data_IF_361106895319
#
_entry.id   IF_361106895319
#
_cell.length_a   1.000
_cell.length_b   1.000
_cell.length_c   1.000
_cell.angle_alpha   90.00
_cell.angle_beta   90.00
_cell.angle_gamma   90.00
#
_symmetry.space_group_name_H-M   'P 1'
#
loop_
_entity.id
_entity.type
_entity.pdbx_description
1 polymer ?
#
# COMPACT_ATOMS: atom_id res chain seq x y z
N UNK A 1 -17.61 -0.21 -20.18
CA UNK A 1 -18.03 0.24 -18.83
C UNK A 1 -18.05 1.58 -18.27
N UNK A 2 -18.82 1.47 -17.11
CA UNK A 2 -19.28 3.11 -16.64
C UNK A 2 -18.99 3.13 -15.24
N UNK A 3 -17.25 4.37 -14.87
CA UNK A 3 -16.83 4.58 -13.93
C UNK A 3 -17.76 5.46 -13.12
N UNK A 4 -18.80 6.01 -13.30
CA UNK A 4 -19.86 6.58 -12.67
C UNK A 4 -20.90 6.39 -11.91
N UNK A 5 -21.17 4.45 -12.08
CA UNK A 5 -22.46 4.26 -12.09
C UNK A 5 -22.72 4.11 -10.07
N UNK A 6 -21.52 4.07 -9.58
CA UNK A 6 -21.72 4.17 -7.63
C UNK A 6 -21.88 5.25 -7.35
N UNK A 7 -22.82 5.16 -6.88
CA UNK A 7 -22.56 6.85 -5.88
C UNK A 7 -21.56 6.98 -5.01
N UNK A 8 -21.40 8.08 -4.37
CA UNK A 8 -20.41 8.34 -3.67
C UNK A 8 -20.35 8.75 -2.27
N UNK A 9 -20.05 7.68 -1.61
CA UNK A 9 -20.17 7.50 -0.07
C UNK A 9 -19.34 8.58 1.09
N UNK A 10 -19.60 8.39 2.34
CA UNK A 10 -19.39 9.45 3.13
C UNK A 10 -19.46 11.19 3.23
N UNK A 11 -18.84 11.92 4.19
CA UNK A 11 -19.38 13.06 4.37
C UNK A 11 -18.19 14.14 4.14
N UNK A 12 -17.51 13.94 3.79
CA UNK A 12 -16.14 14.47 3.52
C UNK A 12 -16.81 15.65 1.91
N UNK A 13 -16.73 17.20 2.04
CA UNK A 13 -17.46 17.85 0.86
C UNK A 13 -15.61 18.40 0.53
N UNK A 14 -15.66 17.73 -0.75
CA UNK A 14 -14.46 18.30 -1.99
C UNK A 14 -14.81 19.50 -2.73
N UNK A 15 -13.89 19.80 -3.06
CA UNK A 15 -13.31 21.18 -3.59
C UNK A 15 -14.12 21.13 -5.17
N UNK A 16 -15.11 22.60 -5.69
CA UNK A 16 -15.46 21.92 -7.10
C UNK A 16 -14.53 21.90 -8.21
N UNK A 17 -13.87 21.98 -8.43
CA UNK A 17 -12.82 21.71 -9.08
C UNK A 17 -12.37 20.08 -8.98
N UNK A 18 -12.28 19.41 -8.17
CA UNK A 18 -12.37 17.85 -8.03
C UNK A 18 -13.04 17.76 -8.49
N UNK A 19 -14.72 17.90 -7.99
CA UNK A 19 -15.97 17.45 -8.61
C UNK A 19 -16.03 17.46 -10.21
N UNK A 20 -15.76 18.90 -10.38
CA UNK A 20 -15.94 18.74 -12.20
C UNK A 20 -15.04 17.68 -12.62
N UNK A 21 -13.81 17.89 -11.93
CA UNK A 21 -12.64 16.60 -13.18
C UNK A 21 -12.95 15.42 -13.10
N UNK A 22 -12.89 15.34 -11.86
CA UNK A 22 -13.47 13.59 -11.78
C UNK A 22 -14.52 13.24 -12.33
N UNK A 23 -15.45 14.32 -12.65
CA UNK A 23 -16.75 13.32 -13.79
C UNK A 23 -15.93 13.45 -15.37
N UNK A 24 -15.17 14.34 -15.22
CA UNK A 24 -14.64 14.79 -17.07
C UNK A 24 -13.52 13.47 -17.15
N UNK A 25 -12.95 13.06 -16.36
CA UNK A 25 -11.56 12.76 -15.83
C UNK A 25 -12.33 10.72 -16.43
N UNK A 26 -13.04 10.38 -15.56
CA UNK A 26 -13.30 9.18 -15.67
C UNK A 26 -14.20 9.21 -17.01
N UNK A 27 -15.33 9.62 -17.58
CA UNK A 27 -15.95 10.23 -18.91
C UNK A 27 -14.93 9.62 -19.94
N UNK A 28 -14.17 10.50 -19.98
CA UNK A 28 -12.54 10.47 -20.92
C UNK A 28 -12.00 9.27 -20.55
N UNK A 29 -12.03 8.82 -19.67
CA UNK A 29 -10.92 7.17 -19.81
C UNK A 29 -12.01 6.00 -20.06
N UNK A 30 -13.45 6.06 -19.55
CA UNK A 30 -14.33 4.97 -20.26
C UNK A 30 -14.22 5.05 -21.42
N UNK A 31 -14.55 6.82 -22.28
CA UNK A 31 -14.73 6.65 -23.99
C UNK A 31 -13.51 6.32 -24.44
N UNK A 32 -12.15 6.30 -24.11
CA UNK A 32 -11.18 5.84 -24.94
C UNK A 32 -10.57 4.45 -24.58
N UNK A 33 -11.22 3.59 -23.32
CA UNK A 33 -11.17 2.30 -23.51
C UNK A 33 -10.27 2.21 -22.66
N UNK A 34 -9.44 2.95 -21.94
CA UNK A 34 -8.58 3.08 -20.86
C UNK A 34 -9.02 1.56 -19.97
N UNK A 35 -10.07 2.16 -18.97
CA UNK A 35 -11.08 1.71 -18.22
C UNK A 35 -11.36 -0.11 -18.55
N UNK A 36 -11.32 -0.29 -19.52
CA UNK A 36 -11.71 -2.14 -19.87
C UNK A 36 -10.23 -2.30 -20.44
N UNK A 37 -9.33 -1.94 -20.46
CA UNK A 37 -7.61 -2.58 -20.96
C UNK A 37 -6.80 -2.45 -19.32
N UNK A 38 -6.95 -1.84 -18.69
CA UNK A 38 -6.63 -1.81 -17.10
C UNK A 38 -7.39 -2.51 -16.30
N UNK A 39 -6.88 -3.68 -16.06
CA UNK A 39 -7.46 -4.67 -14.74
C UNK A 39 -6.86 -4.55 -13.28
N UNK A 40 -6.65 -5.66 -13.19
CA UNK A 40 -6.40 -6.13 -11.71
C UNK A 40 -4.80 -5.35 -11.40
N UNK A 41 -4.43 -5.59 -10.05
CA UNK A 41 -2.82 -5.14 -9.74
C UNK A 41 -2.65 -7.04 -9.34
N UNK A 42 -1.61 -6.85 -10.30
CA UNK A 42 -0.55 -8.05 -10.32
C UNK A 42 0.29 -8.12 -9.19
N UNK A 43 1.02 -6.92 -9.19
CA UNK A 43 2.02 -7.05 -8.28
C UNK A 43 2.13 -5.72 -7.53
N UNK A 44 3.19 -5.35 -6.04
CA UNK A 44 2.79 -4.96 -5.34
C UNK A 44 4.50 -4.72 -5.36
N UNK A 45 5.06 -3.56 -5.25
CA UNK A 45 7.07 -3.42 -5.25
C UNK A 45 7.15 -2.23 -4.30
N UNK A 46 8.25 -3.02 -3.00
CA UNK A 46 8.45 -2.47 -1.68
C UNK A 46 10.05 -2.67 -1.33
N UNK A 47 10.67 -1.66 -1.15
CA UNK A 47 11.84 -1.68 -1.01
C UNK A 47 12.55 -1.59 0.36
N UNK A 48 13.44 -2.29 0.92
CA UNK A 48 14.01 -2.52 2.14
C UNK A 48 15.62 -1.93 2.14
N UNK A 49 16.23 -1.79 3.46
CA UNK A 49 17.42 -1.55 3.41
C UNK A 49 18.15 -2.72 3.34
N UNK A 50 19.52 -2.20 2.48
CA UNK A 50 20.65 -3.60 2.82
C UNK A 50 20.50 -4.65 4.00
N UNK A 51 20.37 -5.92 3.64
CA UNK A 51 20.52 -6.57 5.33
C UNK A 51 18.73 -7.17 5.60
N UNK A 52 17.85 -6.33 5.19
CA UNK A 52 16.48 -6.61 5.73
C UNK A 52 16.09 -7.69 4.95
N UNK A 53 16.26 -7.70 3.77
CA UNK A 53 15.07 -8.96 3.26
C UNK A 53 14.76 -10.02 3.93
N UNK A 54 15.41 -10.70 4.35
CA UNK A 54 15.57 -12.22 5.01
C UNK A 54 14.59 -11.99 5.71
N UNK A 55 14.76 -11.20 6.86
CA UNK A 55 13.99 -10.98 8.39
C UNK A 55 13.00 -9.94 7.99
N UNK A 56 12.38 -9.64 6.99
CA UNK A 56 11.35 -8.56 6.15
C UNK A 56 10.37 -10.11 6.16
N UNK A 57 11.03 -10.61 4.83
CA UNK A 57 10.51 -12.16 4.52
C UNK A 57 9.60 -12.86 5.76
N UNK A 58 10.82 -13.16 6.63
CA UNK A 58 9.92 -13.77 7.60
C UNK A 58 8.90 -13.18 8.19
N UNK A 59 8.65 -12.32 8.90
CA UNK A 59 7.86 -10.99 9.06
C UNK A 59 6.85 -11.09 8.21
N UNK A 60 6.49 -10.94 7.24
CA UNK A 60 5.47 -11.53 5.96
C UNK A 60 5.11 -12.72 6.29
N UNK A 61 5.59 -13.71 6.56
CA UNK A 61 5.19 -14.87 6.05
C UNK A 61 4.56 -14.96 7.34
N UNK A 62 5.02 -14.20 8.47
CA UNK A 62 4.24 -14.97 9.99
C UNK A 62 3.18 -14.03 10.10
N UNK A 63 2.74 -13.02 9.55
CA UNK A 63 2.32 -12.06 9.77
C UNK A 63 0.63 -11.88 8.60
N UNK A 64 1.05 -12.76 7.10
CA UNK A 64 0.71 -12.55 6.49
C UNK A 64 0.32 -13.55 5.43
N UNK A 65 -0.96 -14.11 4.69
CA UNK A 65 -1.02 -15.44 3.66
C UNK A 65 0.11 -15.54 3.05
N UNK A 66 1.24 -14.53 2.56
CA UNK A 66 2.22 -14.67 1.71
C UNK A 66 2.89 -16.03 1.38
N UNK A 67 3.73 -16.32 0.57
CA UNK A 67 4.80 -17.65 0.41
C UNK A 67 5.74 -17.17 -0.16
N UNK A 68 6.92 -17.12 0.04
CA UNK A 68 8.33 -16.79 -0.86
C UNK A 68 8.17 -17.93 -1.45
N UNK A 69 8.30 -17.20 -2.80
CA UNK A 69 8.47 -18.51 -3.65
C UNK A 69 9.67 -18.29 -4.47
N UNK A 70 10.34 -17.28 -4.87
CA UNK A 70 11.82 -17.30 -5.51
C UNK A 70 12.22 -16.02 -5.09
N UNK A 71 13.87 -15.92 -5.43
CA UNK A 71 14.47 -14.60 -5.57
C UNK A 71 14.91 -14.55 -6.71
N UNK A 72 14.66 -13.24 -7.59
CA UNK A 72 15.17 -12.99 -9.04
C UNK A 72 17.28 -12.11 -8.73
N UNK A 73 17.95 -12.58 -8.76
CA UNK A 73 19.24 -12.43 -8.85
C UNK A 73 19.59 -11.06 -9.79
N UNK A 74 19.66 -9.77 -9.82
CA UNK A 74 20.25 -9.09 -10.95
C UNK A 74 21.47 -8.46 -10.40
N UNK A 75 22.01 -7.42 -11.07
CA UNK A 75 23.74 -7.30 -10.93
C UNK A 75 23.82 -6.57 -9.48
N UNK A 76 22.67 -5.80 -9.17
CA UNK A 76 22.59 -4.54 -8.03
C UNK A 76 21.66 -4.73 -7.10
N UNK A 77 21.02 -6.18 -7.17
CA UNK A 77 19.60 -6.15 -6.55
C UNK A 77 19.22 -7.56 -6.06
N UNK A 78 18.44 -7.75 -5.17
CA UNK A 78 17.93 -8.75 -4.40
C UNK A 78 16.18 -8.91 -4.78
N UNK A 79 15.79 -9.24 -5.76
CA UNK A 79 14.16 -9.04 -5.85
C UNK A 79 13.36 -10.15 -5.15
N UNK A 80 13.16 -10.79 -4.44
CA UNK A 80 11.76 -11.30 -3.54
C UNK A 80 10.60 -11.53 -4.53
N UNK A 81 9.84 -12.91 -4.70
CA UNK A 81 8.69 -12.85 -4.98
C UNK A 81 7.86 -13.57 -3.81
N UNK A 82 6.76 -12.95 -3.29
CA UNK A 82 6.50 -13.84 -2.30
C UNK A 82 4.54 -13.73 -3.19
N UNK A 83 3.77 -14.96 -2.77
CA UNK A 83 3.01 -14.93 -3.52
C UNK A 83 1.46 -15.99 -2.69
N UNK A 84 0.35 -15.37 -2.68
CA UNK A 84 -0.70 -16.45 -1.97
C UNK A 84 -1.36 -17.82 -3.20
N UNK A 85 -1.72 -16.56 -3.92
CA UNK A 85 -2.67 -17.88 -5.49
C UNK A 85 -2.20 -16.69 -6.29
N UNK A 86 -2.89 -17.08 -7.75
CA UNK A 86 -2.85 -16.57 -8.95
C UNK A 86 -3.82 -15.31 -8.75
N UNK A 87 -5.07 -14.74 -8.21
CA UNK A 87 -5.51 -13.98 -8.03
C UNK A 87 -5.32 -12.66 -7.08
N UNK A 88 -4.68 -13.18 -5.93
CA UNK A 88 -3.86 -11.97 -4.93
C UNK A 88 -2.78 -11.51 -5.47
N UNK A 89 -2.55 -10.26 -5.44
CA UNK A 89 -1.34 -9.39 -6.26
C UNK A 89 -0.24 -9.67 -5.47
N UNK A 90 1.29 -10.10 -6.30
CA UNK A 90 2.21 -10.63 -5.54
C UNK A 90 2.44 -9.60 -4.90
N UNK A 91 3.39 -9.38 -3.63
CA UNK A 91 4.81 -8.79 -2.79
C UNK A 91 6.21 -8.87 -3.79
N UNK A 92 6.86 -7.48 -4.45
CA UNK A 92 7.88 -8.05 -4.84
C UNK A 92 8.81 -7.12 -3.88
N UNK A 93 9.83 -7.97 -2.69
CA UNK A 93 10.59 -7.29 -1.86
C UNK A 93 12.18 -6.88 -2.25
N UNK A 94 12.08 -5.81 -2.67
CA UNK A 94 13.61 -5.40 -3.10
C UNK A 94 14.39 -5.61 -2.36
N UNK A 95 15.82 -5.40 -2.82
CA UNK A 95 16.85 -5.26 -1.44
C UNK A 95 18.05 -4.66 -2.64
N UNK A 96 18.83 -3.71 -2.22
CA UNK A 96 20.23 -3.04 -3.03
C UNK A 96 21.09 -3.84 -1.94
N UNK A 97 21.82 -4.62 -3.05
CA UNK A 97 23.59 -5.04 -2.51
C UNK A 97 24.38 -4.16 -2.16
N UNK A 98 24.23 -3.04 -2.50
CA UNK A 98 25.19 -1.77 -2.08
C UNK A 98 24.43 -1.17 -1.36
N UNK A 99 24.70 -0.38 -0.14
CA UNK A 99 23.75 1.15 0.32
C UNK A 99 24.39 1.98 -0.45
N UNK A 100 25.14 2.13 -1.16
CA UNK A 100 25.45 3.34 -1.89
C UNK A 100 24.91 3.67 -2.91
N UNK A 101 24.18 2.44 -3.56
CA UNK A 101 23.51 2.56 -4.55
C UNK A 101 22.39 3.64 -4.53
N UNK A 102 22.46 4.87 -5.52
CA UNK A 102 22.06 6.14 -6.11
C UNK A 102 20.99 5.99 -6.76
N UNK A 103 19.27 6.03 -7.10
CA UNK A 103 18.40 6.00 -7.64
C UNK A 103 16.88 6.74 -7.26
N UNK A 104 16.32 7.22 -8.06
CA UNK A 104 15.65 8.18 -7.45
C UNK A 104 14.98 7.74 -6.77
N UNK A 105 14.20 6.68 -6.38
CA UNK A 105 13.15 6.30 -4.76
C UNK A 105 14.55 6.45 -3.88
N UNK A 106 15.48 6.29 -3.49
CA UNK A 106 16.23 6.54 -2.71
C UNK A 106 16.56 8.37 -2.47
N UNK A 107 16.90 9.38 -3.28
CA UNK A 107 16.83 10.55 -3.35
C UNK A 107 15.46 10.90 -2.61
N UNK A 108 14.36 10.53 -3.36
CA UNK A 108 13.20 11.33 -2.62
C UNK A 108 13.15 10.70 -1.54
N UNK A 109 13.26 9.79 -0.39
CA UNK A 109 13.68 9.36 0.87
C UNK A 109 14.33 10.25 1.74
N UNK A 110 15.46 11.08 0.76
CA UNK A 110 16.53 11.43 1.48
C UNK A 110 16.65 13.04 1.65
N UNK A 111 15.45 13.78 0.96
CA UNK A 111 14.63 15.01 1.39
C UNK A 111 14.06 15.30 2.47
N UNK A 112 13.76 13.87 3.23
CA UNK A 112 12.80 14.35 4.52
C UNK A 112 13.35 13.39 5.80
N UNK A 113 13.23 14.30 6.83
CA UNK A 113 13.97 14.05 8.28
C UNK A 113 14.09 12.76 8.65
N UNK A 114 13.09 11.25 8.62
CA UNK A 114 12.81 10.18 9.20
C UNK A 114 13.50 9.23 7.80
N UNK A 115 13.15 9.83 6.55
CA UNK A 115 13.37 8.92 5.53
C UNK A 115 14.55 8.91 4.94
N UNK A 116 15.63 10.00 5.45
CA UNK A 116 17.03 9.97 5.32
C UNK A 116 17.45 9.02 6.07
N UNK A 117 17.09 8.39 7.32
CA UNK A 117 17.48 7.17 7.86
C UNK A 117 17.43 5.88 7.31
N UNK A 118 16.68 5.44 6.69
CA UNK A 118 16.32 4.76 6.22
C UNK A 118 15.67 4.79 4.48
N UNK A 119 16.87 5.28 3.75
CA UNK A 119 16.85 5.80 2.32
C UNK A 119 16.23 4.87 1.16
N UNK A 120 16.33 3.80 1.87
CA UNK A 120 16.29 2.63 0.50
C UNK A 120 14.97 2.00 0.36
N UNK A 121 14.22 2.16 2.36
CA UNK A 121 13.14 0.96 2.37
C UNK A 121 12.11 2.43 1.83
N UNK A 122 11.02 2.12 1.23
CA UNK A 122 10.19 2.38 0.96
C UNK A 122 8.74 1.57 0.24
N UNK A 123 7.42 1.60 0.21
CA UNK A 123 6.59 1.61 -1.00
C UNK A 123 7.09 1.85 -2.18
N UNK A 124 7.40 1.07 -3.08
CA UNK A 124 7.43 1.55 -4.61
C UNK A 124 6.30 2.53 -5.50
N UNK A 125 4.69 1.23 -5.27
CA UNK A 125 4.02 1.29 -6.44
C UNK A 125 3.77 -0.14 -6.69
N UNK A 126 2.37 -0.26 -7.28
CA UNK A 126 1.68 -0.97 -8.53
C UNK A 126 1.56 -1.48 -9.49
N UNK A 127 1.84 -2.35 -10.03
CA UNK A 127 1.58 -3.15 -11.48
C UNK A 127 0.56 -3.67 -11.71
N UNK A 128 -1.01 -3.04 -12.75
CA UNK A 128 -1.76 -3.49 -13.60
C UNK A 128 -1.32 -4.29 -14.32
N UNK A 129 -2.25 -5.23 -14.87
CA UNK A 129 -2.45 -6.39 -15.81
C UNK A 129 -3.07 -5.43 -16.99
N UNK A 130 -2.68 -5.29 -18.11
CA UNK A 130 -3.37 -4.97 -19.15
C UNK A 130 -3.42 -5.76 -20.59
N UNK A 131 -4.66 -5.34 -21.27
CA UNK A 131 -4.90 -6.73 -22.28
C UNK A 131 -3.90 -6.24 -23.59
N UNK A 132 -3.41 -5.47 -23.50
CA UNK A 132 -2.79 -4.41 -24.55
C UNK A 132 -1.75 -3.28 -24.40
N UNK A 133 -0.24 -3.85 -23.50
CA UNK A 133 0.82 -2.67 -23.15
C UNK A 133 0.95 -1.68 -24.17
N UNK A 134 0.87 -1.86 -25.18
CA UNK A 134 1.31 -0.80 -26.42
C UNK A 134 -0.07 0.56 -26.50
N UNK A 135 -1.03 0.75 -26.85
CA UNK A 135 -2.68 1.06 -26.14
C UNK A 135 -2.77 1.88 -25.01
N UNK A 136 -2.59 1.45 -24.05
CA UNK A 136 -2.53 1.90 -22.70
C UNK A 136 -1.33 2.88 -22.69
N UNK A 137 0.00 2.64 -23.03
CA UNK A 137 0.83 3.30 -23.31
C UNK A 137 1.01 4.50 -24.13
N UNK A 138 0.51 4.47 -25.24
CA UNK A 138 -0.21 5.49 -26.12
C UNK A 138 -1.15 5.97 -26.00
N UNK A 139 -2.14 5.53 -24.98
CA UNK A 139 -2.91 6.68 -24.40
C UNK A 139 -2.73 7.40 -23.34
N UNK A 140 -1.77 7.19 -22.52
CA UNK A 140 -1.88 7.19 -21.15
C UNK A 140 -0.57 8.88 -21.65
N UNK A 141 0.56 8.63 -22.40
CA UNK A 141 1.34 9.59 -23.24
C UNK A 141 0.13 10.66 -23.57
N UNK A 142 -0.70 10.06 -24.25
CA UNK A 142 -1.62 11.01 -24.73
C UNK A 142 -2.52 12.25 -24.09
N UNK A 143 -2.92 11.40 -22.64
CA UNK A 143 -2.79 12.30 -21.89
C UNK A 143 -1.62 12.85 -20.74
N UNK A 144 -0.68 12.95 -21.39
CA UNK A 144 0.81 13.59 -20.61
C UNK A 144 1.37 12.47 -19.85
N UNK A 145 1.28 11.37 -19.72
CA UNK A 145 1.82 11.10 -18.47
C UNK A 145 2.89 10.24 -19.31
N UNK A 146 4.59 10.61 -18.03
CA UNK A 146 5.63 10.29 -18.44
C UNK A 146 6.26 8.68 -17.88
N UNK A 147 6.60 8.04 -19.04
CA UNK A 147 7.17 7.03 -18.40
C UNK A 147 8.60 7.09 -18.10
N UNK A 148 9.10 6.20 -18.18
CA UNK A 148 10.33 5.46 -17.70
C UNK A 148 11.13 4.80 -19.14
N UNK A 149 12.03 5.39 -20.03
CA UNK A 149 12.51 4.43 -21.12
C UNK A 149 12.74 3.21 -20.86
N UNK A 150 13.44 2.52 -21.33
CA UNK A 150 14.11 1.07 -21.88
C UNK A 150 15.55 1.37 -21.33
N UNK A 151 16.45 2.36 -21.06
CA UNK A 151 17.39 2.27 -20.48
C UNK A 151 17.09 2.38 -18.96
N UNK A 152 16.19 3.58 -18.61
CA UNK A 152 16.11 4.07 -17.26
C UNK A 152 15.50 2.57 -16.21
N UNK A 153 14.34 2.08 -17.14
CA UNK A 153 13.85 0.52 -16.73
C UNK A 153 15.21 -0.08 -16.14
N UNK A 154 15.90 -0.48 -16.85
CA UNK A 154 17.40 -1.41 -17.22
C UNK A 154 18.25 -0.71 -15.85
N UNK A 155 18.44 0.30 -15.99
CA UNK A 155 19.27 1.05 -14.57
C UNK A 155 18.71 0.91 -13.47
N UNK A 156 17.56 0.86 -13.51
CA UNK A 156 16.38 0.58 -12.25
C UNK A 156 16.45 -1.00 -11.62
N UNK A 157 16.80 -2.12 -12.55
CA UNK A 157 16.88 -3.49 -12.44
C UNK A 157 15.23 -3.78 -12.35
N UNK A 158 14.00 -3.05 -13.00
CA UNK A 158 12.60 -2.96 -13.29
C UNK A 158 12.60 -4.12 -13.89
N UNK A 159 11.27 -4.87 -13.89
CA UNK A 159 11.38 -5.69 -15.18
C UNK A 159 10.98 -5.66 -16.20
N UNK A 160 11.95 -5.86 -17.40
CA UNK A 160 11.66 -5.25 -18.98
C UNK A 160 10.95 -5.81 -19.61
N UNK A 161 10.00 -6.06 -19.41
CA UNK A 161 8.02 -6.67 -19.72
C UNK A 161 7.49 -5.93 -19.32
N UNK A 162 7.58 -4.04 -18.86
CA UNK A 162 6.53 -3.46 -18.14
C UNK A 162 6.78 -2.19 -18.63
N UNK A 163 5.67 -1.61 -18.73
CA UNK A 163 5.86 -0.05 -18.74
C UNK A 163 5.35 0.70 -17.52
N UNK A 164 6.42 1.49 -17.00
CA UNK A 164 6.18 2.05 -15.80
C UNK A 164 6.48 3.60 -15.95
N UNK A 165 5.57 4.18 -15.01
CA UNK A 165 5.72 5.57 -15.09
C UNK A 165 6.66 6.37 -14.59
N UNK A 166 7.09 7.83 -14.23
CA UNK A 166 7.35 8.50 -13.22
C UNK A 166 7.07 8.47 -11.85
N UNK A 167 7.73 8.45 -10.99
CA UNK A 167 7.01 8.61 -9.62
C UNK A 167 6.50 9.84 -9.77
N UNK A 168 5.03 9.45 -9.15
CA UNK A 168 4.06 10.49 -8.90
C UNK A 168 4.28 11.96 -8.00
N UNK A 169 4.62 13.59 -8.54
CA UNK A 169 4.73 13.92 -7.59
C UNK A 169 3.95 14.32 -6.46
N UNK A 170 2.78 13.25 -6.09
CA UNK A 170 2.20 13.95 -5.03
C UNK A 170 2.22 12.34 -4.28
N UNK A 171 2.47 11.01 -4.46
CA UNK A 171 2.49 10.32 -3.79
C UNK A 171 4.10 9.76 -3.96
N UNK A 172 4.32 10.31 -4.71
CA UNK A 172 5.88 9.55 -4.37
C UNK A 172 6.44 7.81 -5.62
N UNK A 173 4.78 7.20 -5.46
CA UNK A 173 4.81 6.16 -6.44
C UNK A 173 4.85 6.09 -7.69
N UNK A 174 5.24 5.21 -8.43
CA UNK A 174 5.36 4.36 -9.17
C UNK A 174 3.78 3.55 -9.60
N UNK A 175 3.24 4.00 -11.02
CA UNK A 175 1.98 2.58 -11.45
C UNK A 175 2.71 1.69 -12.75
N UNK A 176 2.32 0.47 -12.35
CA UNK A 176 3.30 0.01 -14.05
C UNK A 176 2.09 -0.71 -14.72
N UNK A 177 2.69 -0.97 -15.67
CA UNK A 177 1.66 -1.58 -16.78
C UNK A 177 2.16 -3.37 -17.26
N UNK A 178 1.40 -3.84 -17.25
CA UNK A 178 1.92 -5.29 -17.91
C UNK A 178 1.08 -6.19 -18.44
N UNK A 179 0.85 -5.98 -19.58
CA UNK A 179 0.05 -7.08 -20.51
C UNK A 179 0.65 -8.47 -20.15
N UNK A 180 -0.31 -8.93 -19.78
CA UNK A 180 0.01 -10.88 -19.68
C UNK A 180 -2.17 -11.27 -19.85
N UNK A 181 -1.92 -12.27 -20.68
CA UNK A 181 -3.07 -13.23 -20.56
C UNK A 181 -3.62 -13.99 -18.93
N UNK A 182 -5.21 -13.92 -19.17
CA UNK A 182 -5.52 -14.17 -17.97
C UNK A 182 -5.52 -16.18 -17.53
N UNK A 183 -4.96 -16.00 -16.47
CA UNK A 183 -4.46 -17.58 -16.76
C UNK A 183 -2.74 -17.82 -16.52
N UNK A 184 -2.15 -16.92 -18.44
CA UNK A 184 -0.59 -16.87 -17.21
C UNK A 184 0.02 -17.17 -15.75
N UNK A 185 1.31 -17.18 -15.82
CA UNK A 185 1.63 -17.72 -14.52
C UNK A 185 2.56 -15.70 -14.55
N UNK A 186 2.98 -15.20 -13.20
CA UNK A 186 3.25 -13.92 -12.98
C UNK A 186 4.28 -14.24 -13.39
N UNK A 187 5.84 -14.00 -14.27
CA UNK A 187 6.75 -13.91 -14.79
C UNK A 187 7.21 -13.06 -15.02
N UNK A 188 8.02 -12.45 -13.93
CA UNK A 188 9.30 -11.28 -13.63
C UNK A 188 10.30 -11.30 -14.71
N UNK A 189 10.50 -10.40 -15.55
CA UNK A 189 11.64 -10.69 -16.60
C UNK A 189 12.83 -9.64 -15.78
N UNK A 190 13.74 -10.41 -14.28
CA UNK A 190 14.89 -9.85 -14.01
C UNK A 190 15.72 -11.09 -13.27
N UNK A 191 16.85 -10.96 -13.94
CA UNK A 191 18.03 -12.03 -13.39
C UNK A 191 18.16 -13.22 -13.71
N UNK A 192 18.91 -13.60 -12.88
CA UNK A 192 18.72 -15.14 -12.37
C UNK A 192 17.49 -15.95 -11.36
N UNK A 193 16.78 -16.32 -11.99
CA UNK A 193 16.29 -17.12 -10.80
C UNK A 193 16.29 -18.37 -9.73
N UNK A 194 16.69 -18.11 -8.45
CA UNK A 194 17.21 -18.82 -7.35
C UNK A 194 16.63 -19.05 -6.04
N UNK A 195 16.65 -20.29 -5.08
CA UNK A 195 16.04 -20.42 -4.34
C UNK A 195 16.93 -19.96 -2.99
N UNK A 196 17.26 -18.55 -2.40
CA UNK A 196 18.09 -18.07 -1.92
C UNK A 196 17.37 -18.71 -0.12
N UNK A 197 18.59 -19.53 0.36
CA UNK A 197 19.02 -20.71 1.15
C UNK A 197 18.39 -19.81 2.70
N UNK A 198 18.65 -18.78 2.78
CA UNK A 198 18.83 -18.08 3.98
C UNK A 198 17.07 -17.58 4.13
N UNK A 199 16.70 -17.35 3.41
CA UNK A 199 15.13 -16.11 3.22
C UNK A 199 14.43 -17.96 2.97
N UNK A 200 14.85 -18.49 2.24
CA UNK A 200 14.03 -19.81 2.27
C UNK A 200 13.94 -20.58 3.82
N UNK A 201 14.69 -20.44 4.69
CA UNK A 201 14.50 -20.91 6.32
C UNK A 201 13.64 -20.01 6.92
N UNK A 202 13.90 -18.87 7.13
CA UNK A 202 13.53 -17.77 7.63
C UNK A 202 11.86 -18.38 7.51
N UNK A 203 11.44 -18.24 5.72
CA UNK A 203 10.45 -18.28 5.62
C UNK A 203 9.97 -19.91 6.27
N UNK A 204 10.41 -20.81 5.70
CA UNK A 204 9.70 -21.93 6.29
C UNK A 204 9.45 -22.05 7.72
N UNK A 205 10.77 -21.40 8.69
CA UNK A 205 10.24 -21.47 10.13
C UNK A 205 8.93 -20.47 10.50
N UNK A 206 8.81 -19.10 9.79
CA UNK A 206 7.87 -18.79 10.13
C UNK A 206 6.36 -18.72 9.42
N UNK A 207 6.35 -19.81 8.42
CA UNK A 207 4.80 -20.59 7.89
C UNK A 207 4.53 -21.96 9.06
N UNK A 208 5.65 -22.43 9.70
CA UNK A 208 5.47 -23.49 10.26
C UNK A 208 5.16 -22.94 11.50
N UNK A 209 5.41 -21.81 12.23
CA UNK A 209 4.79 -21.04 13.10
C UNK A 209 3.63 -20.47 12.98
N UNK A 210 2.97 -20.18 11.95
CA UNK A 210 2.01 -19.52 11.55
C UNK A 210 0.81 -20.40 11.69
N UNK A 211 1.32 -21.96 11.04
CA UNK A 211 0.54 -23.15 11.35
C UNK A 211 0.58 -23.18 12.65
N UNK A 212 1.01 -23.62 13.05
CA UNK A 212 1.21 -24.05 14.23
C UNK A 212 0.35 -23.29 16.02
N UNK A 213 0.01 -22.12 15.11
CA UNK A 213 -0.81 -20.98 16.17
C UNK A 213 -2.18 -21.01 15.10
N UNK A 214 -2.45 -22.01 14.67
CA UNK A 214 -3.30 -21.89 13.66
C UNK A 214 -4.25 -20.28 12.91
N UNK A 215 -3.15 -19.48 12.27
CA UNK A 215 -3.69 -18.29 11.20
C UNK A 215 -3.08 -18.54 10.15
N UNK A 216 -2.58 -19.69 9.88
CA UNK A 216 -3.08 -19.85 7.96
C UNK A 216 -4.28 -19.99 7.41
N UNK A 217 -5.26 -19.93 7.89
CA UNK A 217 -6.75 -19.90 7.51
C UNK A 217 -7.21 -18.55 7.57
N UNK A 218 -6.95 -17.84 8.85
CA UNK A 218 -7.40 -16.40 9.78
C UNK A 218 -7.14 -15.45 8.89
N UNK A 219 -5.89 -15.25 8.48
CA UNK A 219 -5.35 -14.26 7.81
C UNK A 219 -5.32 -14.37 6.28
N UNK A 220 -6.35 -13.43 5.44
CA UNK A 220 -6.37 -13.28 4.41
C UNK A 220 -5.68 -12.42 3.39
N UNK A 221 -5.78 -12.23 1.81
CA UNK A 221 -5.46 -11.58 1.33
C UNK A 221 -5.63 -10.01 1.74
N UNK A 222 -4.53 -9.16 0.90
CA UNK A 222 -4.68 -7.35 1.11
C UNK A 222 -5.53 -7.28 0.71
N UNK A 223 -6.82 -6.76 1.67
CA UNK A 223 -8.23 -5.47 1.88
C UNK A 223 -8.21 -4.31 1.45
N UNK A 224 -6.32 -3.57 1.91
CA UNK A 224 -6.71 -2.27 1.16
C UNK A 224 -5.02 -1.79 1.34
N UNK A 225 -5.17 -0.56 0.92
CA UNK A 225 -3.80 0.13 0.77
C UNK A 225 -3.40 1.74 0.94
N UNK A 226 -3.22 2.46 2.10
CA UNK A 226 -3.63 3.22 2.48
C UNK A 226 -2.07 4.14 2.25
N UNK A 227 -2.22 5.77 1.15
CA UNK A 227 -0.99 6.41 1.02
C UNK A 227 -1.34 7.70 1.99
N UNK A 228 -0.18 8.15 2.48
CA UNK A 228 -0.17 9.68 3.27
C UNK A 228 0.06 10.28 2.16
N UNK A 229 -0.51 11.78 1.97
CA UNK A 229 -0.02 12.90 1.41
C UNK A 229 -0.58 14.11 1.87
N UNK A 230 0.23 14.92 1.19
CA UNK A 230 0.13 16.08 1.79
C UNK A 230 -1.46 16.78 1.75
N UNK A 231 -1.64 17.64 2.47
CA UNK A 231 -3.00 18.40 2.77
C UNK A 231 -3.59 18.98 1.18
N UNK A 232 -2.43 19.82 0.95
CA UNK A 232 -2.82 20.67 -0.51
C UNK A 232 -2.62 19.52 -1.89
N UNK A 233 -2.33 18.69 -1.60
CA UNK A 233 -2.29 17.50 -3.03
C UNK A 233 -3.25 16.33 -2.80
N UNK A 234 -3.87 16.46 -1.60
CA UNK A 234 -5.24 15.12 -1.71
C UNK A 234 -6.10 15.23 -2.91
N UNK A 235 -6.97 15.79 -3.65
CA UNK A 235 -7.50 15.77 -5.04
C UNK A 235 -6.65 15.60 -6.28
N UNK A 236 -5.29 16.34 -6.23
CA UNK A 236 -4.59 15.93 -7.35
C UNK A 236 -3.88 14.62 -7.30
N UNK A 237 -3.66 13.98 -6.18
CA UNK A 237 -3.17 12.67 -6.50
C UNK A 237 -4.29 11.65 -6.27
N UNK A 238 -5.73 11.95 -5.94
CA UNK A 238 -6.30 11.25 -6.14
C UNK A 238 -6.79 11.05 -7.60
N UNK A 239 -7.07 11.89 -8.09
CA UNK A 239 -7.40 12.20 -9.85
C UNK A 239 -6.46 11.84 -10.30
N UNK A 240 -5.16 12.13 -10.27
CA UNK A 240 -4.07 11.10 -11.28
C UNK A 240 -3.84 9.87 -10.72
N UNK A 241 -4.43 9.47 -9.86
CA UNK A 241 -4.23 7.59 -9.74
C UNK A 241 -5.58 7.13 -10.48
N UNK A 242 -7.01 7.71 -10.57
CA UNK A 242 -7.84 7.11 -11.34
C UNK A 242 -7.42 7.82 -12.96
N UNK A 243 -6.57 8.39 -13.25
CA UNK A 243 -6.03 8.93 -14.77
C UNK A 243 -5.22 7.16 -14.77
N UNK A 244 -4.50 7.00 -14.05
CA UNK A 244 -3.85 5.73 -14.41
C UNK A 244 -4.28 4.36 -13.94
N UNK A 245 -5.38 4.45 -13.30
CA UNK A 245 -5.91 3.33 -13.20
C UNK A 245 -7.06 3.09 -13.91
N UNK A 246 -7.74 1.41 -13.31
CA UNK A 246 -9.66 1.25 -13.51
C UNK A 246 -10.63 1.54 -12.44
N UNK A 247 -9.77 2.31 -11.49
CA UNK A 247 -10.83 2.64 -9.91
C UNK A 247 -11.53 3.94 -10.49
N UNK A 248 -12.77 3.49 -9.55
CA UNK A 248 -13.36 4.85 -9.47
C UNK A 248 -13.43 5.97 -8.13
N UNK A 249 -13.78 6.83 -7.56
CA UNK A 249 -14.00 7.10 -6.45
C UNK A 249 -15.03 6.67 -5.76
N UNK A 250 -15.02 6.22 -4.35
CA UNK A 250 -16.00 5.28 -3.51
C UNK A 250 -16.29 6.44 -2.83
N UNK A 251 -15.84 7.20 -2.21
CA UNK A 251 -16.47 7.83 -1.09
C UNK A 251 -14.92 8.77 -0.21
N UNK A 252 -15.45 9.01 0.25
CA UNK A 252 -14.26 10.07 1.58
C UNK A 252 -15.34 10.48 2.74
N UNK A 253 -14.20 10.52 3.60
CA UNK A 253 -15.03 10.51 5.33
C UNK A 253 -13.86 11.60 6.29
N UNK A 254 -14.63 12.63 6.87
CA UNK A 254 -13.77 13.64 7.28
C UNK A 254 -13.39 13.21 9.01
N UNK A 255 -12.57 13.28 9.07
CA UNK A 255 -11.72 12.88 10.51
C UNK A 255 -11.46 14.25 11.45
N UNK A 256 -12.29 15.21 11.45
CA UNK A 256 -12.12 16.32 12.01
C UNK A 256 -11.13 16.37 13.20
N UNK A 257 -11.91 15.62 14.36
CA UNK A 257 -10.81 15.63 15.65
C UNK A 257 -9.40 15.37 15.33
N UNK A 258 -8.67 15.07 14.02
CA UNK A 258 -7.62 14.30 13.73
C UNK A 258 -6.98 15.65 12.59
N UNK A 259 -7.75 16.43 12.32
CA UNK A 259 -7.35 17.38 11.16
C UNK A 259 -7.32 16.55 10.26
N UNK A 260 -7.48 15.23 9.46
CA UNK A 260 -7.54 14.43 8.83
C UNK A 260 -9.05 13.79 7.92
N UNK A 261 -8.71 13.57 6.62
CA UNK A 261 -9.76 13.24 5.67
C UNK A 261 -9.50 12.01 5.09
N UNK A 262 -9.79 10.54 4.98
CA UNK A 262 -9.96 9.46 4.46
C UNK A 262 -10.11 9.11 2.86
N UNK A 263 -10.05 8.99 1.50
CA UNK A 263 -10.56 9.05 0.68
C UNK A 263 -10.52 7.70 -0.02
N UNK A 264 -11.48 6.96 -0.50
CA UNK A 264 -10.80 5.61 -0.77
C UNK A 264 -11.45 5.24 -2.50
N UNK A 265 -10.53 4.68 -3.31
CA UNK A 265 -11.04 4.05 -4.37
C UNK A 265 -10.88 2.81 -4.87
N UNK A 266 -11.92 2.57 -5.38
CA UNK A 266 -11.86 0.63 -5.73
C UNK A 266 -11.66 0.92 -7.07
N UNK A 267 -11.90 -0.64 -7.33
CA UNK A 267 -11.82 -1.22 -8.80
C UNK A 267 -12.83 -1.29 -9.06
N UNK A 268 -13.23 -0.77 -10.44
CA UNK A 268 -14.60 -0.97 -11.58
C UNK A 268 -14.54 -2.44 -11.48
N UNK A 269 -13.88 -3.12 -11.87
CA UNK A 269 -14.01 -4.75 -12.43
C UNK A 269 -13.90 -5.91 -11.51
N UNK A 270 -13.88 -5.29 -9.91
CA UNK A 270 -13.43 -6.40 -9.10
C UNK A 270 -13.94 -5.62 -7.89
N UNK A 271 -15.07 -6.07 -7.23
CA UNK A 271 -15.42 -6.04 -5.76
C UNK A 271 -14.74 -6.73 -4.79
N UNK A 272 -14.65 -7.93 -5.01
CA UNK A 272 -13.05 -8.57 -3.96
C UNK A 272 -11.99 -7.97 -4.34
N UNK A 273 -11.65 -7.31 -2.96
CA UNK A 273 -10.30 -6.82 -2.60
C UNK A 273 -9.27 -7.18 -2.61
N UNK A 274 -9.42 -8.57 -2.54
CA UNK A 274 -8.06 -9.35 -2.34
C UNK A 274 -7.92 -9.62 -3.91
N UNK A 275 -8.47 -9.66 -5.01
CA UNK A 275 -8.25 -9.42 -6.77
C UNK A 275 -7.24 -7.97 -6.72
N UNK A 276 -7.83 -7.19 -6.56
CA UNK A 276 -7.28 -5.54 -7.23
C UNK A 276 -7.70 -5.17 -5.32
N UNK A 277 -6.76 -5.05 -4.35
CA UNK A 277 -7.24 -3.96 -3.49
C UNK A 277 -7.73 -2.88 -3.27
N UNK A 278 -8.42 -2.46 -2.69
CA UNK A 278 -8.66 -0.74 -2.42
C UNK A 278 -7.53 0.12 -2.25
N UNK A 279 -7.37 1.74 -2.70
CA UNK A 279 -6.41 2.07 -2.78
C UNK A 279 -6.90 3.30 -1.91
N UNK A 280 -6.63 3.61 -0.89
CA UNK A 280 -6.71 5.19 -0.06
C UNK A 280 -6.10 6.08 0.37
N UNK A 281 -6.18 7.20 0.00
CA UNK A 281 -5.16 8.42 0.29
C UNK A 281 -6.01 9.10 1.47
N UNK A 282 -4.94 9.39 2.51
CA UNK A 282 -4.98 10.06 3.54
C UNK A 282 -4.75 11.02 3.31
N UNK A 283 -5.19 12.49 3.99
CA UNK A 283 -4.52 13.85 3.89
C UNK A 283 -5.31 14.88 4.79
N UNK A 284 -4.14 15.42 5.76
CA UNK A 284 -4.57 16.23 6.37
C UNK A 284 -5.91 17.68 6.18
N UNK A 285 -6.69 17.74 6.76
CA UNK A 285 -7.47 18.86 6.27
C UNK A 285 -7.32 20.30 6.11
N UNK A 286 -6.37 20.50 6.90
CA UNK A 286 -5.26 21.75 6.74
C UNK A 286 -4.02 21.63 6.46
N UNK A 287 -3.25 22.35 5.85
CA UNK A 287 -1.66 22.40 5.59
C UNK A 287 -0.90 22.35 6.95
N UNK A 288 -0.29 22.65 7.19
CA UNK A 288 0.92 21.92 8.34
C UNK A 288 1.17 23.62 8.62
N UNK A 289 1.04 24.81 8.09
CA UNK A 289 1.25 25.98 8.16
C UNK A 289 0.02 27.01 8.91
N UNK A 290 -0.96 26.38 8.82
CA UNK A 290 -1.95 27.07 9.53
C UNK A 290 -2.58 25.77 10.86
N UNK A 291 -1.88 24.74 10.81
CA UNK A 291 -1.68 24.44 12.37
C UNK A 291 -1.74 25.30 13.53
N UNK A 292 -1.12 26.24 13.64
CA UNK A 292 -0.47 26.71 14.43
C UNK A 292 -1.91 27.36 15.00
N UNK A 293 -3.03 28.06 13.74
CA UNK A 293 -4.31 28.32 14.42
C UNK A 293 -5.18 27.46 14.64
N UNK A 294 -5.31 26.46 13.92
CA UNK A 294 -6.65 25.18 13.82
C UNK A 294 -6.24 24.83 15.61
N UNK A 295 -4.96 24.48 16.08
CA UNK A 295 -4.57 23.93 17.08
C UNK A 295 -5.03 22.67 17.17
N UNK A 296 -5.24 21.58 16.55
CA UNK A 296 -5.58 20.13 16.20
C UNK A 296 -4.58 18.85 16.04
N UNK A 297 -4.51 17.87 16.33
CA UNK A 297 -3.52 16.92 16.08
C UNK A 297 -3.49 16.85 14.64
N UNK A 298 -2.44 16.87 13.95
CA UNK A 298 -2.27 16.86 12.54
C UNK A 298 -1.19 15.88 12.42
N UNK A 299 -1.67 14.11 12.63
CA UNK A 299 -0.44 12.94 12.60
C UNK A 299 -0.26 12.79 11.37
N UNK A 300 -1.35 13.13 10.04
CA UNK A 300 -1.35 12.38 8.38
C UNK A 300 -0.23 13.49 8.01
N UNK A 301 0.00 15.24 8.28
CA UNK A 301 0.40 15.89 7.69
C UNK A 301 2.26 15.94 8.06
N UNK A 302 2.22 15.54 9.57
CA UNK A 302 3.82 15.26 10.22
C UNK A 302 4.29 14.27 9.68
N UNK A 303 3.40 12.63 9.41
CA UNK A 303 3.94 11.77 8.34
C UNK A 303 4.62 12.05 7.51
N UNK A 304 3.94 13.04 6.83
CA UNK A 304 4.32 13.42 5.16
C UNK A 304 5.34 14.20 5.51
N UNK A 305 5.41 14.98 6.47
CA UNK A 305 6.98 16.22 6.35
C UNK A 305 7.87 15.31 6.89
N UNK A 306 7.78 14.27 7.56
CA UNK A 306 9.20 13.14 7.91
C UNK A 306 9.44 12.06 7.55
N UNK A 307 8.12 11.64 6.89
CA UNK A 307 8.92 10.56 5.72
C UNK A 307 8.46 10.83 4.31
N UNK A 308 7.84 12.07 3.97
CA UNK A 308 7.84 12.11 2.23
C UNK A 308 6.20 11.22 2.26
N UNK A 309 5.45 12.02 1.15
CA UNK A 309 4.30 11.05 0.44
C UNK A 309 4.41 9.16 0.29
N UNK A 310 4.02 8.83 1.04
CA UNK A 310 4.01 7.46 0.23
C UNK A 310 2.96 6.74 0.98
N UNK A 311 3.01 4.93 1.34
CA UNK A 311 2.28 3.96 1.49
C UNK A 311 2.88 3.78 3.02
N UNK A 312 1.57 3.87 3.65
CA UNK A 312 1.48 4.25 5.58
C UNK A 312 1.25 2.58 6.15
N UNK A 313 0.56 1.89 5.26
CA UNK A 313 0.20 0.73 5.74
C UNK A 313 -0.60 -0.69 4.69
N UNK A 314 -0.43 -1.46 4.95
CA UNK A 314 -1.11 -2.57 4.08
C UNK A 314 -2.40 -3.15 4.93
N UNK A 315 -3.55 -2.87 4.93
CA UNK A 315 -4.85 -3.94 5.49
C UNK A 315 -4.73 -5.15 5.44
N UNK A 316 -4.72 -6.09 5.85
CA UNK A 316 -5.19 -7.65 5.29
C UNK A 316 -6.93 -8.30 6.07
N UNK A 317 -7.09 -8.46 5.29
CA UNK A 317 -8.92 -8.99 5.80
C UNK A 317 -8.73 -10.27 6.33
N UNK A 318 -9.27 -10.39 7.67
CA UNK A 318 -9.21 -11.24 8.68
C UNK A 318 -10.05 -12.10 8.63
N UNK A 319 -10.40 -13.41 8.30
CA UNK A 319 -12.05 -14.50 8.19
C UNK A 319 -12.94 -14.01 9.43
N UNK A 320 -14.09 -13.93 8.61
CA UNK A 320 -15.54 -13.56 9.71
C UNK A 320 -15.45 -15.17 10.67
N UNK A 321 -15.46 -14.74 11.56
CA UNK A 321 -16.03 -16.00 12.79
C UNK A 321 -15.21 -15.69 14.19
N UNK A 322 -15.43 -16.54 14.50
CA UNK A 322 -14.28 -17.00 15.74
C UNK A 322 -13.86 -18.07 15.55
N UNK A 323 -12.41 -18.14 16.70
CA UNK A 323 -11.44 -19.28 16.87
C UNK A 323 -11.66 -19.46 18.17
N UNK A 324 -11.94 -20.83 18.52
CA UNK A 324 -11.84 -20.61 20.44
C UNK A 324 -12.72 -20.22 21.24
N UNK A 325 -14.09 -19.97 20.78
CA UNK A 325 -14.67 -18.91 21.29
C UNK A 325 -14.39 -17.14 21.69
N UNK A 326 -13.14 -16.79 20.66
CA UNK A 326 -12.94 -15.66 20.64
C UNK A 326 -12.81 -15.19 18.83
N UNK A 327 -13.35 -14.19 18.78
CA UNK A 327 -13.19 -13.15 17.23
C UNK A 327 -12.11 -13.56 16.97
N UNK A 328 -12.14 -13.78 15.50
CA UNK A 328 -10.09 -13.93 14.62
C UNK A 328 -9.69 -12.74 14.73
N UNK A 329 -10.11 -11.85 14.80
CA UNK A 329 -9.19 -10.87 14.64
C UNK A 329 -8.38 -10.41 16.37
N UNK A 330 -9.39 -10.71 17.38
CA UNK A 330 -8.54 -11.08 18.39
C UNK A 330 -7.78 -12.04 18.78
N UNK A 331 -7.82 -13.17 18.34
CA UNK A 331 -7.52 -14.43 18.11
C UNK A 331 -5.79 -14.32 17.80
N UNK A 332 -6.28 -13.57 16.57
CA UNK A 332 -4.76 -13.72 15.78
C UNK A 332 -3.98 -12.46 15.92
N UNK A 333 -4.33 -11.23 16.44
CA UNK A 333 -3.90 -10.21 17.46
C UNK A 333 -2.58 -11.07 18.65
N UNK A 334 -3.57 -12.07 19.20
CA UNK A 334 -3.10 -12.41 20.78
C UNK A 334 -2.13 -13.35 20.29
N UNK A 335 -2.02 -14.24 19.06
CA UNK A 335 -0.95 -15.25 18.82
C UNK A 335 0.10 -14.70 18.14
N UNK A 336 0.09 -13.03 17.44
CA UNK A 336 0.67 -12.83 16.93
C UNK A 336 2.04 -12.14 17.89
N UNK A 337 0.82 -11.46 19.07
CA UNK A 337 1.55 -10.82 20.33
C UNK A 337 2.45 -11.68 20.79
N UNK A 338 1.82 -12.77 21.39
CA UNK A 338 2.93 -14.01 21.42
C UNK A 338 4.08 -14.09 21.30
N UNK A 339 4.41 -14.31 20.21
CA UNK A 339 5.69 -14.12 19.44
C UNK A 339 6.28 -12.67 18.94
N UNK A 340 5.99 -11.69 19.87
CA UNK A 340 6.75 -10.24 20.29
C UNK A 340 6.82 -9.82 19.02
N UNK A 341 5.62 -9.47 18.47
CA UNK A 341 5.07 -8.15 17.50
C UNK A 341 4.50 -7.87 18.21
N UNK A 342 4.58 -6.27 18.15
CA UNK A 342 4.04 -5.24 18.79
C UNK A 342 2.46 -4.68 17.82
N UNK A 343 1.77 -4.00 18.77
CA UNK A 343 0.62 -3.40 18.02
C UNK A 343 0.40 -2.15 18.82
N UNK A 344 -0.13 -0.87 18.13
CA UNK A 344 -0.28 0.65 18.70
C UNK A 344 -1.41 0.47 19.71
N UNK A 345 -2.19 -0.26 19.52
CA UNK A 345 -3.38 -0.30 20.93
C UNK A 345 -4.07 -1.68 20.66
N UNK A 346 -5.26 -1.79 21.31
CA UNK A 346 -6.31 -2.61 21.52
C UNK A 346 -7.54 -2.82 19.89
N UNK A 347 -7.53 -3.97 19.73
CA UNK A 347 -8.46 -3.92 18.66
C UNK A 347 -9.72 -3.31 19.00
N UNK A 348 -9.85 -2.18 17.92
CA UNK A 348 -10.94 -1.56 18.47
C UNK A 348 -12.18 -1.34 17.29
N UNK A 349 -13.27 -1.43 17.34
CA UNK A 349 -14.40 -1.40 16.77
C UNK A 349 -15.55 -2.56 17.41
N UNK A 350 -16.44 -3.25 16.94
CA UNK A 350 -17.03 -3.99 17.60
C UNK A 350 -18.17 -4.58 16.76
N UNK A 351 -18.87 -6.15 16.81
CA UNK A 351 -19.81 -6.47 15.83
C UNK A 351 -20.59 -5.83 15.95
N UNK A 352 -21.46 -5.02 16.53
CA UNK A 352 -22.50 -4.57 16.14
C UNK A 352 -22.42 -3.11 15.32
N UNK A 353 -20.84 -2.14 15.27
CA UNK A 353 -20.49 -1.59 14.22
C UNK A 353 -20.50 -2.39 12.85
N UNK A 354 -20.29 -3.95 12.75
CA UNK A 354 -19.79 -4.55 11.29
C UNK A 354 -18.13 -4.81 11.40
N UNK A 355 -17.39 -3.71 12.15
CA UNK A 355 -16.08 -4.12 12.04
C UNK A 355 -14.87 -3.85 12.95
N UNK A 356 -13.92 -4.80 13.15
CA UNK A 356 -13.14 -4.38 14.16
C UNK A 356 -11.77 -4.73 13.24
N UNK A 357 -10.80 -3.79 13.96
CA UNK A 357 -9.52 -3.11 12.95
C UNK A 357 -8.52 -2.79 14.37
N UNK A 358 -6.90 -3.23 14.09
CA UNK A 358 -5.84 -2.72 14.60
C UNK A 358 -4.82 -2.38 13.91
N UNK A 359 -4.12 -1.85 14.45
CA UNK A 359 -2.67 -1.39 13.66
C UNK A 359 -1.17 -2.06 14.77
N UNK A 360 -0.43 -3.21 13.49
CA UNK A 360 1.04 -3.16 13.96
C UNK A 360 1.86 -2.19 14.52
N UNK A 361 2.89 -2.03 15.32
CA UNK A 361 3.77 -1.08 14.98
C UNK A 361 4.48 -0.83 13.92
N UNK A 362 5.08 -0.22 13.56
CA UNK A 362 6.01 0.25 12.21
C UNK A 362 6.50 -0.99 11.75
N UNK A 363 6.78 -1.80 10.87
CA UNK A 363 8.29 -2.58 10.80
C UNK A 363 9.26 -1.99 11.08
N UNK A 364 10.26 -2.53 11.35
CA UNK A 364 11.50 -2.23 11.57
C UNK A 364 12.77 -2.35 10.28
N UNK A 365 11.95 -3.32 9.19
CA UNK A 365 12.59 -3.57 8.05
C UNK A 365 11.80 -2.23 6.74
N UNK A 366 10.61 -2.65 6.92
CA UNK A 366 10.25 -1.48 5.93
C UNK A 366 9.32 0.00 6.07
N UNK A 367 9.33 -0.14 7.65
CA UNK A 367 8.75 0.80 7.90
C UNK A 367 7.02 1.27 7.56
N UNK A 368 6.55 0.28 7.07
CA UNK A 368 4.93 -0.08 6.60
C UNK A 368 4.71 -0.41 8.27
N UNK A 369 3.14 -0.34 8.52
CA UNK A 369 2.08 -0.73 9.38
C UNK A 369 1.37 -2.17 8.62
N UNK A 370 1.14 -3.38 9.47
CA UNK A 370 0.32 -4.34 8.78
C UNK A 370 -0.96 -4.02 9.81
N UNK A 371 -2.07 -3.72 9.11
CA UNK A 371 -3.49 -3.68 9.41
C UNK A 371 -4.11 -4.40 9.35
N UNK A 372 -5.07 -5.33 10.12
CA UNK A 372 -5.78 -6.43 10.14
C UNK A 372 -7.07 -5.76 10.71
N UNK A 373 -8.31 -6.30 9.11
CA UNK A 373 -9.57 -6.01 9.67
C UNK A 373 -10.24 -7.43 9.55
N UNK A 374 -11.42 -7.58 10.77
CA UNK A 374 -12.21 -8.04 10.60
C UNK A 374 -13.81 -7.17 10.11
N UNK A 375 -14.39 -8.11 9.03
CA UNK A 375 -15.96 -7.25 8.77
C UNK A 375 -16.75 -8.31 9.29
N UNK A 376 -18.05 -8.28 9.56
CA UNK A 376 -18.74 -9.20 10.53
C UNK A 376 -20.36 -9.04 9.24
N UNK A 377 -20.24 -10.20 9.01
CA UNK A 377 -22.24 -10.11 8.47
C UNK A 377 -21.75 -9.55 6.78
N UNK A 378 -22.89 -9.08 6.84
CA UNK A 378 -23.38 -8.17 5.19
C UNK A 378 -22.78 -6.54 5.23
N UNK A 379 -21.82 -6.19 6.27
CA UNK A 379 -21.24 -5.10 6.55
C UNK A 379 -20.44 -4.63 4.77
N UNK A 380 -21.18 -3.09 4.25
CA UNK A 380 -20.75 -3.10 2.91
C UNK A 380 -20.06 -1.33 3.17
N UNK A 381 -19.70 -1.44 4.48
CA UNK A 381 -18.75 0.25 4.74
C UNK A 381 -17.65 -0.71 4.65
N UNK A 382 -16.72 0.57 4.85
CA UNK A 382 -15.38 0.70 4.48
C UNK A 382 -14.37 0.76 5.85
N UNK A 383 -14.75 1.55 6.85
CA UNK A 383 -14.03 1.83 8.16
C UNK A 383 -15.47 2.51 8.85
N UNK A 384 -15.33 2.75 10.73
CA UNK A 384 -16.01 3.33 11.42
C UNK A 384 -15.35 5.03 10.98
N UNK A 385 -15.72 5.89 11.77
CA UNK A 385 -14.89 7.51 11.71
C UNK A 385 -14.24 7.39 13.22
N UNK A 386 -14.69 6.55 13.55
CA UNK A 386 -14.17 6.53 15.16
C UNK A 386 -13.48 5.60 15.21
N UNK A 387 -12.98 4.51 14.98
CA UNK A 387 -11.69 3.89 14.23
C UNK A 387 -10.76 4.14 13.54
N UNK A 388 -11.11 5.01 12.31
CA UNK A 388 -10.23 5.83 11.47
C UNK A 388 -9.57 7.00 13.20
N UNK A 389 -10.33 7.77 13.86
CA UNK A 389 -9.90 8.60 14.47
C UNK A 389 -8.31 8.17 15.58
N UNK A 390 -8.98 6.70 16.33
CA UNK A 390 -8.12 6.23 17.24
C UNK A 390 -6.75 5.88 16.29
N UNK A 391 -6.79 4.74 15.61
CA UNK A 391 -5.89 4.58 14.87
C UNK A 391 -5.05 5.44 14.14
N UNK A 392 -5.51 6.81 13.56
CA UNK A 392 -4.77 7.96 13.51
C UNK A 392 -3.88 8.39 14.36
N UNK A 393 -4.37 8.73 15.34
CA UNK A 393 -3.81 9.10 17.07
C UNK A 393 -2.64 8.14 17.24
N UNK A 394 -3.38 7.20 17.73
CA UNK A 394 -1.83 5.58 17.64
C UNK A 394 -0.42 6.06 17.06
N UNK A 395 -0.87 5.86 15.63
CA UNK A 395 0.08 6.01 14.96
C UNK A 395 1.05 7.37 14.54
N UNK A 396 0.16 8.43 15.09
CA UNK A 396 1.10 9.72 15.24
C UNK A 396 2.00 9.72 16.52
N UNK A 397 1.45 8.76 17.26
CA UNK A 397 1.95 8.92 19.00
C UNK A 397 3.29 7.97 18.32
N UNK A 398 3.53 6.69 17.72
CA UNK A 398 4.66 5.95 17.63
C UNK A 398 5.64 6.89 16.47
N UNK A 399 5.08 7.61 15.30
CA UNK A 399 5.81 8.78 14.64
C UNK A 399 6.62 9.45 15.43
N UNK A 400 5.62 10.52 16.01
CA UNK A 400 6.16 11.10 16.97
C UNK A 400 7.67 10.91 17.78
N UNK A 401 7.46 9.31 18.41
CA UNK A 401 8.86 8.88 19.54
C UNK A 401 9.84 8.50 18.65
N UNK A 402 9.83 7.77 17.28
CA UNK A 402 10.66 7.69 16.31
C UNK A 402 11.25 9.15 15.62
N UNK A 403 10.45 9.86 15.92
CA UNK A 403 11.15 11.33 15.52
C UNK A 403 12.74 11.44 16.15
N UNK A 404 12.25 11.82 17.97
CA UNK A 404 12.86 12.12 18.83
C UNK A 404 13.71 11.48 18.65
N UNK A 405 14.23 9.78 18.69
CA UNK A 405 15.23 9.16 18.68
C UNK A 405 16.14 9.15 17.65
N UNK A 406 15.50 9.71 16.39
CA UNK A 406 16.67 9.96 15.29
C UNK A 406 17.02 11.13 15.64
N UNK A 407 16.29 11.83 15.62
CA UNK A 407 17.00 13.52 16.67
C UNK A 407 18.07 13.11 17.40
N UNK A 408 18.33 12.15 18.42
CA UNK A 408 18.63 11.96 19.20
C UNK A 408 19.92 11.11 18.58
N UNK A 409 19.84 10.20 17.75
CA UNK A 409 21.09 9.45 17.04
C UNK A 409 21.73 10.35 16.43
N UNK A 410 21.50 11.19 15.85
CA UNK A 410 21.80 12.26 14.77
C UNK A 410 22.75 13.45 15.51
N UNK A 411 23.10 13.16 16.78
CA UNK A 411 23.62 14.47 17.93
C UNK A 411 24.83 13.02 18.46
#
# INVERSE_FOLDING_TARGET
MNSLIHPKLGDKENSPWFDEFLVRLLEDRDRVGLTDMIREIDAMMITVEPGCSVAYISELALMTPYHYLVTLESESHWTHVLRVDMKSPDILVREVRDPNTHGIFRSLNEVYPIGAHKPNSRYMGEIFRVTNLHDVVELQKAREIRFFNQDQIRKLELPGNMAIVKPSPYTHNIVGYWERPVGELRVYALGNSVINEEVNRGYQEAKEAQKRLGLDKLILPIDHLATRIYSQNREAAILEYLTLSSYYYWGSYDIASQNSSTNVTKSIHYADESISPAKVFTAANHPYFVNHLVGLPSPTESFVRNYGPRLHHVALAVADGETNGKINIDYVVDAIKAKGKDFLLDVIGSRDEGLKQIFSSASEHSSLIIEYVQRFGDFDGFFTKQNVAELTEAAGVEENLKLLQAESAGT
#
